data_IF_308455481994
#
_entry.id   IF_308455481994
#
_cell.length_a   1.000
_cell.length_b   1.000
_cell.length_c   1.000
_cell.angle_alpha   90.00
_cell.angle_beta   90.00
_cell.angle_gamma   90.00
#
_symmetry.space_group_name_H-M   'P 1'
#
loop_
_entity.id
_entity.type
_entity.pdbx_description
1 polymer ?
#
# COMPACT_ATOMS: atom_id res chain seq x y z
N UNK A 1 22.36 -31.07 -14.53
CA UNK A 1 22.36 -29.84 -13.42
C UNK A 1 22.26 -30.48 -12.28
N UNK A 2 22.88 -29.91 -11.10
CA UNK A 2 23.07 -30.96 -10.12
C UNK A 2 22.20 -30.52 -9.00
N UNK A 3 21.89 -31.45 -8.19
CA UNK A 3 20.36 -31.70 -6.89
C UNK A 3 20.26 -30.23 -6.45
N UNK A 4 21.57 -29.67 -6.22
CA UNK A 4 21.40 -28.28 -5.54
C UNK A 4 20.50 -26.89 -6.28
N UNK A 5 21.15 -27.43 -7.64
CA UNK A 5 20.21 -26.51 -8.29
C UNK A 5 19.23 -26.55 -8.82
N UNK A 6 18.51 -27.91 -8.77
CA UNK A 6 17.53 -28.18 -9.28
C UNK A 6 16.37 -27.92 -7.89
N UNK A 7 17.15 -28.58 -6.87
CA UNK A 7 16.28 -28.01 -5.74
C UNK A 7 16.01 -26.12 -5.64
N UNK A 8 16.80 -25.67 -5.81
CA UNK A 8 16.64 -23.88 -6.54
C UNK A 8 15.75 -23.71 -7.31
N UNK A 9 15.87 -24.20 -8.12
CA UNK A 9 14.74 -24.03 -9.14
C UNK A 9 13.03 -24.20 -8.76
N UNK A 10 13.20 -25.48 -8.16
CA UNK A 10 11.78 -26.16 -7.29
C UNK A 10 11.23 -25.28 -6.63
N UNK A 11 12.41 -24.40 -6.06
CA UNK A 11 11.89 -23.43 -4.51
C UNK A 11 11.22 -22.04 -5.45
N UNK A 12 12.42 -22.02 -6.32
CA UNK A 12 11.79 -20.58 -6.82
C UNK A 12 10.42 -20.55 -7.47
N UNK A 13 10.08 -21.81 -8.07
CA UNK A 13 9.01 -22.12 -8.82
C UNK A 13 7.64 -22.43 -7.93
N UNK A 14 8.07 -22.89 -6.80
CA UNK A 14 7.14 -22.92 -5.71
C UNK A 14 6.37 -21.77 -5.18
N UNK A 15 7.28 -20.94 -4.73
CA UNK A 15 7.05 -19.16 -4.30
C UNK A 15 6.36 -18.79 -5.11
N UNK A 16 7.07 -18.43 -6.16
CA UNK A 16 6.02 -17.84 -7.13
C UNK A 16 4.77 -18.54 -7.83
N UNK A 17 4.43 -19.80 -7.77
CA UNK A 17 3.03 -20.04 -7.48
C UNK A 17 1.62 -20.00 -6.47
N UNK A 18 2.78 -19.71 -4.87
CA UNK A 18 2.36 -18.99 -3.95
C UNK A 18 1.86 -18.14 -4.10
N UNK A 19 2.70 -16.75 -4.64
CA UNK A 19 2.56 -15.67 -5.01
C UNK A 19 1.50 -15.40 -5.51
N UNK A 20 1.33 -15.96 -7.25
CA UNK A 20 0.48 -15.96 -7.73
C UNK A 20 -1.13 -16.29 -7.64
N UNK A 21 -0.79 -17.31 -6.63
CA UNK A 21 -2.12 -17.68 -6.12
C UNK A 21 -2.98 -16.64 -5.01
N UNK A 22 -1.85 -16.58 -4.00
CA UNK A 22 -2.29 -14.80 -3.43
C UNK A 22 -2.91 -13.95 -4.05
N UNK A 23 -2.39 -13.32 -4.81
CA UNK A 23 -3.01 -12.43 -5.90
C UNK A 23 -4.17 -12.64 -6.27
N UNK A 24 -4.14 -14.02 -6.74
CA UNK A 24 -5.51 -14.17 -7.41
C UNK A 24 -6.81 -14.16 -6.29
N UNK A 25 -6.28 -14.72 -5.31
CA UNK A 25 -7.29 -14.59 -4.02
C UNK A 25 -7.59 -13.17 -3.75
N UNK A 26 -6.41 -11.96 -3.62
CA UNK A 26 -6.78 -11.13 -3.52
C UNK A 26 -7.96 -10.59 -4.54
N UNK A 27 -7.21 -10.82 -5.59
CA UNK A 27 -8.64 -10.06 -6.99
C UNK A 27 -9.87 -10.24 -6.51
N UNK A 28 -10.40 -12.16 -5.79
CA UNK A 28 -11.74 -12.53 -5.89
C UNK A 28 -12.22 -11.76 -4.28
N UNK A 29 -11.38 -11.50 -3.62
CA UNK A 29 -12.20 -10.95 -2.89
C UNK A 29 -11.96 -9.46 -2.51
N UNK A 30 -11.51 -9.12 -3.75
CA UNK A 30 -11.81 -7.19 -3.97
C UNK A 30 -13.12 -7.42 -5.05
N UNK A 31 -13.63 -8.14 -6.14
CA UNK A 31 -14.40 -8.21 -6.66
C UNK A 31 -15.60 -8.82 -5.34
N UNK A 32 -15.56 -9.46 -4.61
CA UNK A 32 -16.86 -9.73 -3.76
C UNK A 32 -17.03 -8.84 -2.70
N UNK A 33 -15.90 -9.07 -1.85
CA UNK A 33 -16.43 -8.23 -0.43
C UNK A 33 -15.53 -7.27 -0.27
N UNK A 34 -14.32 -6.44 -0.88
CA UNK A 34 -13.72 -5.47 -0.79
C UNK A 34 -14.45 -4.16 -1.79
N UNK A 35 -15.60 -4.60 -2.79
CA UNK A 35 -15.95 -3.63 -3.56
C UNK A 35 -16.11 -2.12 -3.30
N UNK A 36 -17.12 -2.26 -2.52
CA UNK A 36 -17.47 -0.88 -1.09
C UNK A 36 -16.18 -0.39 -0.69
N UNK A 37 -15.34 -0.91 -0.24
CA UNK A 37 -13.88 0.27 0.55
C UNK A 37 -13.34 0.15 -0.50
N UNK A 38 -12.99 -0.22 -1.63
CA UNK A 38 -11.85 0.32 -2.39
C UNK A 38 -12.97 0.99 -3.97
N UNK A 39 -14.20 1.23 -3.51
CA UNK A 39 -14.69 2.33 -4.72
C UNK A 39 -15.29 3.76 -3.95
N UNK A 40 -15.61 3.66 -2.32
CA UNK A 40 -15.24 4.80 -1.81
C UNK A 40 -13.72 5.35 -1.14
N UNK A 41 -12.73 4.59 -1.59
CA UNK A 41 -10.95 4.82 -1.44
C UNK A 41 -11.18 5.80 -2.93
N UNK A 42 -11.58 5.27 -3.91
CA UNK A 42 -11.16 6.21 -4.89
C UNK A 42 -11.88 7.55 -5.02
N UNK A 43 -13.58 7.09 -4.65
CA UNK A 43 -13.86 8.09 -4.74
C UNK A 43 -13.34 9.50 -3.98
N UNK A 44 -12.87 9.02 -2.89
CA UNK A 44 -11.93 10.16 -1.67
C UNK A 44 -10.57 10.66 -2.55
N UNK A 45 -10.26 9.75 -3.24
CA UNK A 45 -9.02 10.48 -3.61
C UNK A 45 -9.43 10.99 -5.09
N UNK A 46 -10.48 10.76 -6.29
CA UNK A 46 -11.09 11.21 -7.15
C UNK A 46 -11.40 13.23 -6.56
N UNK A 47 -11.82 12.87 -5.65
CA UNK A 47 -12.41 14.02 -5.24
C UNK A 47 -11.53 14.87 -4.59
N UNK A 48 -10.58 14.69 -4.32
CA UNK A 48 -9.52 15.02 -3.43
C UNK A 48 -9.05 16.47 -3.92
N UNK A 49 -9.06 17.74 -3.12
CA UNK A 49 -8.93 19.02 -3.89
C UNK A 49 -7.73 19.46 -3.29
N UNK A 50 -7.16 18.90 -1.87
CA UNK A 50 -5.57 18.96 -1.08
C UNK A 50 -4.68 18.30 -2.25
N UNK A 51 -3.65 17.63 -1.15
CA UNK A 51 -2.43 16.84 -1.00
C UNK A 51 -3.40 15.45 -1.03
N UNK A 52 -2.23 14.01 -1.62
CA UNK A 52 -2.61 12.89 -0.79
C UNK A 52 -1.17 12.65 -0.20
N UNK A 53 -1.64 12.85 1.15
CA UNK A 53 -0.51 12.30 2.36
C UNK A 53 -0.51 11.41 2.46
N UNK A 54 0.36 10.12 2.41
CA UNK A 54 0.80 8.79 2.13
C UNK A 54 1.98 8.79 3.47
N UNK A 55 1.73 7.90 4.60
CA UNK A 55 1.96 7.33 5.63
C UNK A 55 2.15 5.90 6.29
N UNK A 56 3.17 4.96 6.82
CA UNK A 56 3.36 3.86 6.99
C UNK A 56 4.19 3.70 7.56
N UNK A 57 4.59 2.67 8.52
CA UNK A 57 5.70 2.19 9.63
C UNK A 57 6.45 0.93 9.04
N UNK A 58 7.78 1.46 9.38
CA UNK A 58 8.48 0.04 8.80
C UNK A 58 8.69 -0.92 7.21
N UNK A 59 8.15 -1.76 6.65
CA UNK A 59 8.18 -2.10 5.23
C UNK A 59 6.89 -1.42 4.34
N UNK A 60 6.04 -0.98 5.25
CA UNK A 60 4.82 -0.37 4.93
C UNK A 60 5.20 1.26 4.63
N UNK A 61 6.13 2.04 4.93
CA UNK A 61 6.48 2.75 4.96
C UNK A 61 7.34 2.63 3.46
N UNK A 62 8.04 1.91 3.37
CA UNK A 62 8.93 2.09 1.81
C UNK A 62 7.52 1.97 0.35
N UNK A 63 6.55 1.38 0.89
CA UNK A 63 5.50 1.27 -0.08
C UNK A 63 4.94 2.43 -0.36
N UNK A 64 4.25 2.98 1.16
CA UNK A 64 3.73 4.39 0.99
C UNK A 64 4.70 5.71 0.14
N UNK A 65 6.28 5.32 0.07
CA UNK A 65 7.23 6.20 0.14
C UNK A 65 6.58 6.11 -1.87
N UNK A 66 6.35 4.94 -2.04
CA UNK A 66 6.16 4.33 -3.75
C UNK A 66 4.90 4.86 -4.33
N UNK A 67 4.04 4.90 -3.53
CA UNK A 67 2.84 5.52 -3.95
C UNK A 67 2.44 6.60 -3.82
N UNK A 68 3.33 7.52 -2.95
CA UNK A 68 3.25 9.09 -2.95
C UNK A 68 4.51 9.01 -4.34
N UNK A 69 5.21 9.10 -4.43
CA UNK A 69 5.73 9.13 -5.49
C UNK A 69 5.19 8.75 -6.63
N UNK A 70 4.02 7.60 -7.24
CA UNK A 70 3.29 7.04 -8.42
C UNK A 70 1.99 8.24 -8.48
N UNK A 71 1.34 8.81 -7.13
CA UNK A 71 0.77 9.99 -7.07
C UNK A 71 1.28 11.55 -7.99
N UNK A 72 2.60 11.74 -7.47
CA UNK A 72 2.84 13.11 -8.05
C UNK A 72 3.57 12.72 -8.93
N UNK A 73 3.74 11.55 -10.07
CA UNK A 73 4.46 11.58 -11.43
C UNK A 73 3.12 11.66 -11.70
N UNK A 74 2.44 10.91 -11.81
CA UNK A 74 0.78 10.73 -12.41
C UNK A 74 -0.19 12.03 -12.33
N UNK A 75 0.39 13.75 -12.00
CA UNK A 75 -0.12 14.75 -11.64
C UNK A 75 -1.25 14.87 -10.43
N UNK A 76 -0.76 13.73 -9.25
CA UNK A 76 -1.71 14.58 -8.25
C UNK A 76 -0.80 14.40 -7.18
N UNK A 77 -1.02 15.72 -6.33
CA UNK A 77 0.19 16.57 -5.31
C UNK A 77 -0.02 15.21 -4.53
N UNK A 78 1.26 14.73 -4.19
CA UNK A 78 1.27 13.60 -3.25
C UNK A 78 2.72 14.02 -2.25
N UNK A 79 2.69 13.48 -0.86
CA UNK A 79 3.84 12.76 -0.50
C UNK A 79 3.95 12.44 0.68
N UNK A 80 4.90 11.82 1.45
CA UNK A 80 5.23 10.82 2.33
C UNK A 80 5.65 11.73 3.39
N UNK A 81 4.65 11.28 4.41
CA UNK A 81 4.97 11.91 5.91
C UNK A 81 5.68 10.55 6.80
N UNK A 82 6.87 10.75 7.73
CA UNK A 82 7.17 9.93 8.28
C UNK A 82 6.04 9.81 9.66
N UNK A 83 5.30 8.65 10.17
CA UNK A 83 4.66 8.13 10.98
C UNK A 83 5.45 9.15 12.81
N UNK A 84 6.63 8.99 12.90
CA UNK A 84 7.29 9.77 14.29
C UNK A 84 7.22 11.53 13.74
N UNK A 85 7.16 12.15 12.51
CA UNK A 85 7.30 13.15 12.44
C UNK A 85 5.96 13.65 12.59
N UNK A 86 4.92 12.99 12.15
CA UNK A 86 3.32 13.04 12.10
C UNK A 86 3.08 13.39 13.55
N UNK A 87 3.98 12.63 14.99
CA UNK A 87 3.15 12.66 15.95
C UNK A 87 3.79 13.76 17.00
N UNK A 88 5.31 14.61 16.15
CA UNK A 88 5.59 15.60 16.51
C UNK A 88 4.96 16.86 15.77
N UNK A 89 3.83 16.80 15.27
CA UNK A 89 3.00 17.61 14.68
C UNK A 89 2.83 18.25 13.55
N UNK A 90 3.64 17.40 12.49
CA UNK A 90 3.37 17.21 11.02
C UNK A 90 2.08 17.03 10.74
N UNK A 91 1.19 16.64 11.70
CA UNK A 91 -0.22 16.25 10.93
C UNK A 91 -1.45 17.73 11.31
N UNK A 92 -0.61 18.94 11.87
CA UNK A 92 -1.14 20.13 11.67
C UNK A 92 -1.11 20.72 10.61
N UNK A 93 -0.34 20.15 9.66
CA UNK A 93 0.00 20.72 8.40
C UNK A 93 -1.45 20.29 7.49
N UNK A 94 -1.96 19.05 7.84
CA UNK A 94 -3.13 18.35 6.66
C UNK A 94 -3.87 19.54 7.20
N UNK A 95 -5.14 19.90 5.82
CA UNK A 95 -6.48 20.86 5.93
C UNK A 95 -7.30 19.39 5.68
N UNK A 96 -8.68 20.26 5.76
CA UNK A 96 -9.99 19.52 4.99
C UNK A 96 -9.94 19.07 3.89
N UNK A 97 -9.67 19.55 2.53
CA UNK A 97 -8.83 19.15 1.48
C UNK A 97 -7.75 18.33 1.28
N UNK A 98 -7.25 17.65 1.60
CA UNK A 98 -6.22 16.48 1.82
C UNK A 98 -6.85 15.38 2.51
N UNK A 99 -6.34 14.50 1.74
CA UNK A 99 -6.66 12.84 2.28
C UNK A 99 -5.30 12.35 2.44
N UNK A 100 -5.45 11.52 3.60
CA UNK A 100 -4.70 10.82 4.13
C UNK A 100 -4.38 9.08 3.78
N UNK A 101 -3.51 8.57 3.35
CA UNK A 101 -3.41 6.99 3.44
C UNK A 101 -2.63 6.65 4.51
N UNK A 102 -3.05 5.68 5.13
CA UNK A 102 -1.97 5.53 6.60
C UNK A 102 -2.25 3.89 6.91
N UNK A 103 -0.56 2.95 6.49
CA UNK A 103 -1.10 2.16 7.12
C UNK A 103 -0.24 1.33 8.92
N UNK A 104 -1.59 1.56 9.09
CA UNK A 104 -1.02 1.21 10.73
C UNK A 104 -0.08 0.01 11.27
N UNK A 105 0.74 -0.52 12.11
CA UNK A 105 1.06 -1.47 12.22
C UNK A 105 -0.25 -2.78 12.89
N UNK A 106 -0.65 -3.04 12.28
CA UNK A 106 -1.39 -4.61 12.75
C UNK A 106 -0.88 -5.97 13.37
N UNK A 107 -1.08 -6.13 14.79
CA UNK A 107 -0.65 -7.38 14.85
C UNK A 107 -1.67 -8.60 14.25
N UNK A 108 -1.23 -9.50 13.82
CA UNK A 108 -1.90 -10.63 13.34
C UNK A 108 -2.71 -11.14 14.32
N UNK A 109 -3.77 -10.92 14.67
CA UNK A 109 -4.90 -12.00 15.31
C UNK A 109 -4.44 -13.57 15.28
N UNK A 110 -4.76 -13.92 16.66
CA UNK A 110 -4.07 -15.65 16.76
C UNK A 110 -5.76 -15.78 17.24
#
# INVERSE_FOLDING_TARGET
MNAKNQRALELACATLELEADAIRKMRDRLAQEGQSALLLSVDLLEQCRGRIVVSGIGKSGHIARKIAATFASTGSPAFFVHPAEASHGDLGMLSTDDVLIFKPLVKPSM
#
